data_IF_517589718262
#
_entry.id   IF_517589718262
#
_cell.length_a   1.000
_cell.length_b   1.000
_cell.length_c   1.000
_cell.angle_alpha   90.00
_cell.angle_beta   90.00
_cell.angle_gamma   90.00
#
_symmetry.space_group_name_H-M   'P 1'
#
loop_
_entity.id
_entity.type
_entity.pdbx_description
1 polymer ?
#
# COMPACT_ATOMS: atom_id res chain seq x y z
N UNK A 1 25.07 20.75 6.29
CA UNK A 1 24.78 20.19 7.51
C UNK A 1 23.49 19.83 7.31
N UNK A 2 23.73 18.01 6.98
CA UNK A 2 22.34 17.30 6.94
C UNK A 2 21.47 16.66 7.96
N UNK A 3 20.49 17.21 7.73
CA UNK A 3 19.53 16.81 9.03
C UNK A 3 19.15 15.64 8.61
N UNK A 4 18.92 14.71 10.25
CA UNK A 4 19.13 13.32 10.48
C UNK A 4 17.25 12.60 9.54
N UNK A 5 17.42 11.47 8.78
CA UNK A 5 16.51 11.21 7.68
C UNK A 5 15.22 10.98 9.44
N UNK A 6 14.30 11.72 9.10
CA UNK A 6 13.00 11.18 10.15
C UNK A 6 12.22 9.91 9.56
N UNK A 7 12.98 8.61 9.98
CA UNK A 7 12.42 7.28 9.28
C UNK A 7 11.11 7.02 10.04
N UNK A 8 9.87 7.02 10.08
CA UNK A 8 8.52 6.39 10.76
C UNK A 8 8.83 5.07 11.09
N UNK A 9 8.31 4.41 11.84
CA UNK A 9 8.10 3.13 12.01
C UNK A 9 7.92 2.02 10.62
N UNK A 10 6.35 2.87 10.32
CA UNK A 10 6.31 2.86 8.57
C UNK A 10 7.18 2.33 7.83
N UNK A 11 8.33 2.90 7.87
CA UNK A 11 9.57 3.22 6.23
C UNK A 11 10.03 2.06 6.16
N UNK A 12 10.14 1.03 7.50
CA UNK A 12 11.08 0.01 7.76
C UNK A 12 10.18 -1.16 8.23
N UNK A 13 9.24 -1.86 7.29
CA UNK A 13 8.35 -2.77 7.13
C UNK A 13 9.99 -4.23 6.69
N UNK A 14 10.66 -4.71 7.62
CA UNK A 14 10.65 -6.31 7.28
C UNK A 14 9.68 -6.52 7.92
N UNK A 15 8.73 -7.56 7.64
CA UNK A 15 7.53 -8.63 7.92
C UNK A 15 7.54 -8.86 9.42
N UNK A 16 7.10 -7.94 10.49
CA UNK A 16 6.70 -8.55 12.19
C UNK A 16 6.08 -8.87 11.96
N UNK A 17 6.04 -10.56 12.45
CA UNK A 17 4.80 -11.35 13.20
C UNK A 17 4.92 -10.67 14.32
N UNK A 18 3.80 -8.83 14.21
CA UNK A 18 3.56 -8.61 15.49
C UNK A 18 2.03 -9.33 15.88
N UNK A 19 1.18 -9.49 14.94
CA UNK A 19 -0.36 -9.75 14.57
C UNK A 19 -0.21 -11.18 14.62
N UNK A 20 -0.95 -11.68 15.65
CA UNK A 20 -0.89 -13.10 15.88
C UNK A 20 -1.35 -13.75 14.92
N UNK A 21 -0.63 -14.48 13.91
CA UNK A 21 -1.06 -15.32 12.86
C UNK A 21 -1.92 -16.44 13.41
N UNK A 22 -3.35 -16.00 13.18
CA UNK A 22 -4.26 -16.87 13.46
C UNK A 22 -4.88 -17.60 11.82
N UNK A 23 -3.85 -18.74 12.09
CA UNK A 23 -3.79 -19.41 10.67
C UNK A 23 -5.76 -20.35 10.59
N UNK A 24 -6.50 -19.51 9.75
CA UNK A 24 -7.16 -20.36 9.29
C UNK A 24 -6.79 -21.38 8.25
N UNK A 25 -6.41 -22.92 8.88
CA UNK A 25 -6.19 -24.08 7.85
C UNK A 25 -6.92 -23.35 6.79
N UNK A 26 -6.34 -23.64 5.51
CA UNK A 26 -7.12 -24.06 4.40
C UNK A 26 -7.85 -25.31 4.61
N UNK A 27 -9.06 -25.93 3.84
CA UNK A 27 -9.39 -26.92 4.29
C UNK A 27 -9.48 -27.68 2.94
N UNK A 28 -8.56 -28.42 2.97
CA UNK A 28 -8.39 -29.44 1.71
C UNK A 28 -9.70 -30.23 1.04
N UNK A 29 -9.95 -30.25 0.20
CA UNK A 29 -11.03 -30.97 -0.59
C UNK A 29 -11.52 -31.86 -0.27
N UNK A 30 -11.21 -32.59 0.30
CA UNK A 30 -12.22 -34.07 1.42
C UNK A 30 -13.08 -33.61 2.49
N UNK A 31 -14.21 -32.59 2.10
CA UNK A 31 -15.11 -32.19 3.08
C UNK A 31 -15.44 -32.66 4.32
N UNK A 32 -14.73 -33.36 5.34
CA UNK A 32 -14.98 -33.80 6.57
C UNK A 32 -15.62 -32.46 7.22
N UNK A 33 -17.14 -32.84 7.70
CA UNK A 33 -18.23 -32.08 8.27
C UNK A 33 -17.45 -31.73 9.62
N UNK A 34 -16.52 -32.66 10.16
CA UNK A 34 -15.79 -32.33 11.32
C UNK A 34 -14.45 -31.60 10.86
N UNK A 35 -13.76 -31.35 10.26
CA UNK A 35 -13.03 -30.27 9.40
C UNK A 35 -13.40 -29.12 9.66
N UNK A 36 -14.54 -28.87 9.23
CA UNK A 36 -15.73 -27.70 8.76
C UNK A 36 -15.79 -27.11 10.39
N UNK A 37 -16.46 -28.09 11.28
CA UNK A 37 -16.41 -27.56 12.78
C UNK A 37 -15.28 -27.22 13.38
N UNK A 38 -14.53 -28.06 13.45
CA UNK A 38 -13.47 -27.31 13.89
C UNK A 38 -13.06 -26.02 13.86
N UNK A 39 -12.92 -25.77 12.23
CA UNK A 39 -12.03 -24.53 11.78
C UNK A 39 -13.53 -23.36 12.21
N UNK A 40 -14.46 -23.62 12.52
CA UNK A 40 -15.60 -22.86 13.31
C UNK A 40 -15.50 -22.39 14.49
N UNK A 41 -15.02 -23.50 15.33
CA UNK A 41 -14.50 -23.40 17.07
C UNK A 41 -13.30 -22.78 17.14
N UNK A 42 -12.31 -23.08 15.79
CA UNK A 42 -10.76 -22.08 16.40
C UNK A 42 -11.28 -20.76 15.78
N UNK A 43 -12.21 -20.63 14.73
CA UNK A 43 -12.68 -19.06 14.74
C UNK A 43 -13.17 -18.32 15.36
N UNK A 44 -14.22 -19.14 16.10
CA UNK A 44 -15.16 -18.45 17.45
C UNK A 44 -14.18 -18.30 18.58
N UNK A 45 -12.66 -19.25 19.07
CA UNK A 45 -12.04 -19.03 19.92
C UNK A 45 -11.03 -17.48 20.06
N UNK A 46 -10.92 -17.65 18.50
CA UNK A 46 -9.78 -16.67 18.09
C UNK A 46 -10.77 -15.20 18.16
N UNK A 47 -11.99 -15.37 17.55
CA UNK A 47 -12.80 -13.88 17.98
C UNK A 47 -13.30 -13.62 19.33
N UNK A 48 -12.93 -14.27 19.82
CA UNK A 48 -13.23 -14.43 21.64
C UNK A 48 -11.87 -13.85 21.87
N UNK A 49 -10.89 -13.93 21.31
CA UNK A 49 -9.47 -13.51 22.09
C UNK A 49 -9.56 -11.96 21.37
N UNK A 50 -9.59 -12.33 20.46
CA UNK A 50 -9.37 -10.72 19.54
C UNK A 50 -10.76 -9.64 20.20
N UNK A 51 -11.54 -9.71 20.90
CA UNK A 51 -12.83 -9.16 21.68
C UNK A 51 -12.44 -8.89 22.77
N UNK A 52 -11.40 -9.49 23.29
CA UNK A 52 -10.60 -9.61 24.94
C UNK A 52 -9.85 -8.37 25.00
N UNK A 53 -9.31 -8.24 23.11
CA UNK A 53 -7.62 -7.30 23.39
C UNK A 53 -8.24 -6.33 22.66
N UNK A 54 -9.83 -5.82 21.98
CA UNK A 54 -9.79 -4.79 21.28
C UNK A 54 -10.44 -4.02 22.19
N UNK A 55 -10.20 -2.70 22.05
CA UNK A 55 -10.74 -1.82 22.81
C UNK A 55 -11.74 -0.87 22.46
N UNK A 56 -12.90 -0.25 23.13
CA UNK A 56 -13.78 0.49 22.88
C UNK A 56 -13.55 1.59 22.40
N UNK A 57 -13.89 2.60 21.34
CA UNK A 57 -13.20 3.85 20.71
C UNK A 57 -13.17 4.60 21.86
N UNK A 58 -13.98 4.82 23.20
CA UNK A 58 -13.97 5.49 24.42
C UNK A 58 -12.59 4.83 24.93
N UNK A 59 -12.25 3.75 25.28
CA UNK A 59 -11.29 2.96 25.86
C UNK A 59 -9.68 3.47 24.84
N UNK A 60 -9.86 3.33 23.78
CA UNK A 60 -8.42 4.12 23.09
C UNK A 60 -8.81 4.96 23.25
N UNK A 61 -9.53 6.23 23.05
CA UNK A 61 -9.03 7.40 23.05
C UNK A 61 -8.37 7.87 24.93
N UNK A 62 -9.41 7.43 25.54
CA UNK A 62 -8.61 7.66 27.52
C UNK A 62 -7.24 7.41 26.86
N UNK A 63 -6.90 5.65 26.15
CA UNK A 63 -5.37 5.32 26.27
C UNK A 63 -4.66 6.49 25.59
N UNK A 64 -5.02 6.59 24.55
CA UNK A 64 -4.14 8.28 23.45
C UNK A 64 -4.09 8.89 24.51
N UNK A 65 -4.85 9.78 25.11
CA UNK A 65 -5.02 10.64 25.66
C UNK A 65 -3.66 10.72 27.02
N UNK A 66 -3.88 9.58 27.59
CA UNK A 66 -2.73 9.07 28.40
C UNK A 66 -1.34 8.94 28.35
N UNK A 67 -1.03 8.21 27.21
CA UNK A 67 0.43 8.29 26.57
C UNK A 67 0.69 9.48 26.26
N UNK A 68 0.03 10.38 25.26
CA UNK A 68 0.19 11.90 25.10
C UNK A 68 0.12 12.52 26.51
N UNK A 69 -0.44 12.71 27.48
CA UNK A 69 -0.14 13.56 28.85
C UNK A 69 1.16 13.03 29.40
N UNK A 70 1.52 11.84 29.45
CA UNK A 70 2.62 11.14 30.36
C UNK A 70 3.95 11.74 29.51
N UNK A 71 3.96 11.78 28.48
CA UNK A 71 4.88 12.04 27.85
C UNK A 71 5.55 13.57 27.40
N UNK A 72 4.45 14.69 27.72
CA UNK A 72 4.94 15.70 27.88
C UNK A 72 5.02 16.43 29.65
N UNK A 73 6.26 16.70 29.81
CA UNK A 73 6.24 17.41 30.97
C UNK A 73 5.16 18.74 31.38
N UNK A 74 4.59 18.79 32.57
CA UNK A 74 3.52 20.25 32.98
C UNK A 74 4.52 21.29 33.07
N UNK A 75 3.51 22.52 33.15
CA UNK A 75 2.30 22.83 32.26
C UNK A 75 2.96 23.76 31.25
N UNK A 76 2.24 23.79 30.28
CA UNK A 76 1.17 24.51 30.00
C UNK A 76 0.41 24.63 28.26
N UNK A 77 -0.72 25.28 27.79
CA UNK A 77 -0.66 26.30 27.50
C UNK A 77 -1.49 26.33 26.08
N UNK A 78 -1.51 27.35 25.46
CA UNK A 78 -2.26 27.68 24.20
C UNK A 78 -1.70 27.43 23.41
N UNK A 79 -1.13 26.28 22.98
CA UNK A 79 -0.58 25.01 22.04
C UNK A 79 -1.46 23.74 22.18
N UNK A 80 -1.87 23.61 23.03
CA UNK A 80 -3.11 22.96 23.58
C UNK A 80 -4.39 23.20 22.89
N UNK A 81 -4.40 24.24 23.04
CA UNK A 81 -5.41 25.12 22.44
C UNK A 81 -5.09 25.33 20.96
N UNK A 82 -4.31 25.32 20.14
CA UNK A 82 -4.29 25.53 18.96
C UNK A 82 -4.61 23.79 18.20
N UNK A 83 -3.64 23.05 18.92
CA UNK A 83 -3.96 21.36 18.69
C UNK A 83 -5.70 21.07 18.78
N UNK A 84 -6.95 22.15 19.72
CA UNK A 84 -7.98 22.03 19.11
C UNK A 84 -8.62 22.38 18.29
N UNK A 85 -7.67 23.61 17.79
CA UNK A 85 -8.05 24.60 16.20
C UNK A 85 -7.98 23.72 15.37
N UNK A 86 -6.89 22.89 15.36
CA UNK A 86 -6.10 21.83 13.80
C UNK A 86 -7.36 20.85 13.90
N UNK A 87 -8.26 20.76 14.87
CA UNK A 87 -9.07 19.33 14.88
C UNK A 87 -10.30 20.15 13.97
N UNK A 88 -10.21 21.39 13.31
CA UNK A 88 -11.30 21.94 12.62
C UNK A 88 -10.87 22.60 11.30
N UNK A 89 -9.91 22.20 10.90
CA UNK A 89 -9.49 22.02 9.43
C UNK A 89 -8.16 21.13 8.87
N UNK A 90 -8.39 21.49 7.16
CA UNK A 90 -7.74 19.71 6.53
C UNK A 90 -5.96 19.97 6.61
N UNK A 91 -5.27 19.15 7.28
CA UNK A 91 -3.98 18.37 6.89
C UNK A 91 -3.32 17.94 7.91
N UNK A 92 -3.28 16.79 7.94
CA UNK A 92 -2.64 15.68 9.07
C UNK A 92 -1.14 15.75 9.51
N UNK A 93 -0.61 16.03 8.05
CA UNK A 93 0.45 16.76 8.11
C UNK A 93 1.13 17.38 9.07
N UNK A 94 0.99 18.53 9.73
CA UNK A 94 0.86 19.38 10.84
C UNK A 94 0.83 19.29 11.75
N UNK A 95 0.24 17.99 12.09
CA UNK A 95 0.11 16.96 13.32
C UNK A 95 0.81 16.37 13.74
N UNK A 96 1.51 15.64 12.54
CA UNK A 96 2.71 14.93 12.77
C UNK A 96 4.11 15.58 12.42
N UNK A 97 4.32 16.71 12.29
CA UNK A 97 5.63 17.44 12.04
C UNK A 97 5.43 17.88 13.41
N UNK A 98 4.62 18.75 14.18
CA UNK A 98 4.34 19.01 15.36
C UNK A 98 4.94 18.04 16.20
N UNK A 99 4.51 16.22 15.86
CA UNK A 99 4.49 15.47 17.18
C UNK A 99 6.04 14.89 16.79
N UNK A 100 6.67 15.07 15.77
CA UNK A 100 8.03 14.81 14.90
C UNK A 100 9.22 15.85 15.05
N UNK A 101 8.43 16.77 15.65
CA UNK A 101 9.77 18.02 15.88
C UNK A 101 9.96 18.24 17.72
N UNK A 102 9.02 17.62 18.14
CA UNK A 102 8.99 17.45 19.65
C UNK A 102 9.14 16.03 20.28
N UNK A 103 9.46 14.92 19.01
CA UNK A 103 9.62 13.81 19.66
C UNK A 103 9.81 13.55 20.93
N UNK A 104 8.36 13.31 21.60
CA UNK A 104 8.08 12.75 23.02
C UNK A 104 9.02 13.02 23.76
N UNK A 105 9.52 14.00 24.18
CA UNK A 105 10.98 14.54 25.41
C UNK A 105 10.96 13.25 26.58
N UNK A 106 10.13 12.77 27.10
CA UNK A 106 9.76 12.00 27.88
C UNK A 106 9.64 10.03 27.82
N UNK A 107 11.34 9.39 28.04
CA UNK A 107 11.45 8.11 27.52
C UNK A 107 10.28 7.54 28.51
N UNK A 108 9.81 6.55 28.63
CA UNK A 108 9.03 5.80 29.45
C UNK A 108 9.53 4.35 29.69
N UNK A 109 10.50 4.75 31.61
CA UNK A 109 10.65 3.37 32.07
C UNK A 109 9.77 2.61 32.21
N UNK A 110 10.52 1.25 32.62
CA UNK A 110 9.02 0.67 32.78
C UNK A 110 7.87 0.67 34.11
N UNK A 111 8.67 1.69 34.74
CA UNK A 111 8.02 1.87 36.02
C UNK A 111 7.30 2.83 35.26
N UNK A 112 7.15 3.51 34.33
CA UNK A 112 6.03 4.53 33.96
C UNK A 112 5.18 4.02 32.63
N UNK A 113 5.35 2.86 32.40
CA UNK A 113 5.02 2.02 31.31
C UNK A 113 3.70 1.40 32.23
N UNK A 114 4.47 1.03 33.46
CA UNK A 114 3.52 -0.08 34.36
C UNK A 114 3.02 0.98 35.21
N UNK A 115 2.52 2.36 35.45
CA UNK A 115 1.77 3.28 35.93
C UNK A 115 0.89 3.59 35.05
N UNK A 116 1.42 4.10 33.93
CA UNK A 116 0.29 3.90 32.14
C UNK A 116 -0.82 3.01 32.20
N UNK A 117 -0.53 1.88 32.35
CA UNK A 117 -1.36 0.32 32.85
C UNK A 117 -1.88 0.42 34.01
N UNK A 118 -1.67 0.93 34.72
CA UNK A 118 -2.45 0.62 36.25
C UNK A 118 -3.40 1.99 36.63
N UNK A 119 -3.11 2.80 36.04
CA UNK A 119 -4.04 3.70 35.80
C UNK A 119 -5.07 4.02 35.06
N UNK A 120 -5.14 2.95 34.08
CA UNK A 120 -6.33 2.77 33.54
C UNK A 120 -7.00 1.56 33.95
N UNK A 121 -8.28 1.50 33.81
CA UNK A 121 -9.51 0.84 34.83
C UNK A 121 -9.38 -0.32 33.85
N UNK A 122 -9.70 -0.32 32.50
CA UNK A 122 -10.02 -1.33 31.48
C UNK A 122 -9.14 -2.49 32.08
N UNK A 123 -9.75 -3.77 31.92
CA UNK A 123 -8.51 -4.90 31.79
C UNK A 123 -7.84 -5.24 30.44
N UNK A 124 -8.88 -4.98 29.36
CA UNK A 124 -7.85 -4.75 28.58
C UNK A 124 -6.89 -4.02 28.09
N UNK A 125 -6.83 -2.71 28.14
CA UNK A 125 -5.79 -1.91 28.19
C UNK A 125 -4.71 -2.89 29.17
N UNK A 126 -4.88 -3.34 30.25
CA UNK A 126 -3.91 -3.77 31.28
C UNK A 126 -3.10 -4.49 30.22
N UNK A 127 -4.29 -5.87 29.57
CA UNK A 127 -3.50 -7.37 29.19
C UNK A 127 -2.45 -6.82 27.87
N UNK A 128 -3.24 -5.42 26.95
CA UNK A 128 -2.84 -4.75 25.60
C UNK A 128 -1.04 -4.93 26.75
N UNK A 129 -0.78 -3.59 27.62
CA UNK A 129 0.38 -2.94 27.90
C UNK A 129 1.25 -4.03 28.73
N UNK A 130 1.47 -4.94 28.45
CA UNK A 130 1.75 -6.22 28.92
C UNK A 130 3.55 -6.10 29.40
N UNK A 131 3.81 -6.66 30.43
CA UNK A 131 5.54 -6.87 30.77
C UNK A 131 5.98 -7.50 29.23
N UNK A 132 4.96 -8.59 28.87
CA UNK A 132 6.18 -9.54 26.99
C UNK A 132 6.16 -7.78 26.18
N UNK A 133 4.74 -7.54 25.98
CA UNK A 133 4.78 -6.15 25.21
C UNK A 133 5.77 -5.64 24.97
N UNK A 134 6.23 -4.63 26.39
CA UNK A 134 7.52 -3.96 26.73
C UNK A 134 8.56 -4.74 26.18
N UNK A 135 9.05 -5.85 26.46
CA UNK A 135 9.73 -6.52 26.40
C UNK A 135 10.04 -6.49 24.77
N UNK A 136 9.45 -7.06 24.26
CA UNK A 136 9.19 -6.95 22.46
C UNK A 136 9.51 -5.28 21.97
N UNK A 137 8.73 -4.82 22.13
CA UNK A 137 8.79 -3.24 21.82
C UNK A 137 10.57 -2.79 22.16
N UNK A 138 11.13 -3.26 23.08
CA UNK A 138 12.45 -2.44 23.43
C UNK A 138 13.51 -3.84 22.88
N UNK A 139 12.98 -5.00 22.64
CA UNK A 139 13.91 -5.75 21.74
C UNK A 139 13.99 -5.42 20.56
N UNK A 140 12.73 -5.08 19.71
CA UNK A 140 12.55 -4.65 18.72
C UNK A 140 13.83 -3.00 17.91
N UNK A 141 13.51 -1.98 19.58
CA UNK A 141 14.53 -1.07 19.32
C UNK A 141 15.43 -1.18 19.28
N UNK A 142 16.35 -2.22 19.94
CA UNK A 142 17.36 -2.67 19.99
C UNK A 142 18.18 -3.29 18.96
N UNK A 143 17.23 -4.30 17.96
CA UNK A 143 17.33 -4.89 16.43
C UNK A 143 17.54 -3.84 15.32
N UNK A 144 16.84 -2.55 15.56
CA UNK A 144 16.93 -1.66 14.51
C UNK A 144 18.17 -0.76 14.60
N UNK A 145 19.61 -0.80 15.28
CA UNK A 145 20.72 -0.33 15.26
C UNK A 145 20.35 1.60 15.60
N UNK A 146 19.46 2.04 15.96
CA UNK A 146 18.67 3.45 16.09
C UNK A 146 20.13 4.12 17.58
N UNK A 147 20.96 4.59 17.03
CA UNK A 147 21.60 5.44 18.13
C UNK A 147 20.78 4.73 19.45
N UNK A 148 21.66 4.21 20.22
CA UNK A 148 21.06 4.16 21.96
C UNK A 148 21.64 4.63 22.73
N UNK A 149 20.49 4.81 23.66
CA UNK A 149 20.92 5.38 24.62
C UNK A 149 20.66 4.11 26.02
N UNK A 150 21.72 3.55 26.36
CA UNK A 150 21.70 2.62 27.04
C UNK A 150 20.62 2.12 28.12
N UNK A 151 19.49 2.72 28.43
CA UNK A 151 18.34 2.94 29.55
C UNK A 151 17.48 1.76 29.48
N UNK A 152 17.16 1.22 28.62
CA UNK A 152 16.06 0.17 28.48
C UNK A 152 14.76 0.70 28.01
N UNK A 153 14.27 2.25 27.74
CA UNK A 153 13.12 3.34 27.93
C UNK A 153 12.35 3.07 26.59
N UNK A 154 11.23 3.48 26.48
CA UNK A 154 10.61 3.43 25.44
C UNK A 154 9.88 4.87 24.82
N UNK A 155 10.00 5.25 23.36
CA UNK A 155 9.50 7.00 23.35
C UNK A 155 7.69 6.46 23.45
N UNK A 156 6.80 7.89 24.14
CA UNK A 156 5.44 7.48 24.09
C UNK A 156 4.94 7.90 22.68
N UNK A 157 5.84 7.90 21.69
CA UNK A 157 5.14 8.32 20.41
C UNK A 157 5.33 6.87 19.45
N UNK A 158 6.51 6.28 19.99
CA UNK A 158 6.56 4.88 19.68
C UNK A 158 5.49 3.73 20.10
N UNK A 159 5.56 4.02 21.62
CA UNK A 159 4.23 3.22 21.78
C UNK A 159 3.01 3.44 21.62
N UNK A 160 2.32 5.27 21.44
CA UNK A 160 0.80 5.39 20.47
C UNK A 160 0.94 5.10 19.08
N UNK A 161 1.94 4.85 18.32
CA UNK A 161 2.41 3.52 17.01
C UNK A 161 1.02 2.68 16.99
N UNK A 162 2.47 1.74 18.15
CA UNK A 162 2.12 0.50 18.40
C UNK A 162 0.85 0.02 18.70
N UNK A 163 0.45 0.54 19.90
CA UNK A 163 -1.48 0.56 19.60
C UNK A 163 -2.02 1.11 19.42
N UNK A 164 -1.86 1.91 18.46
CA UNK A 164 -2.67 2.00 16.97
C UNK A 164 -2.80 1.36 16.09
N UNK A 165 -1.83 0.90 15.33
CA UNK A 165 -1.18 -0.39 14.31
C UNK A 165 -1.46 -1.63 14.80
N UNK A 166 -1.75 -1.95 16.39
CA UNK A 166 -1.99 -3.44 16.70
C UNK A 166 -3.73 -3.40 17.07
N UNK A 167 -4.59 -2.34 17.03
CA UNK A 167 -5.75 -2.17 17.36
C UNK A 167 -6.66 -2.06 16.08
N UNK A 168 -5.23 -1.86 15.30
CA UNK A 168 -6.08 -1.40 14.06
C UNK A 168 -5.95 -3.25 13.22
N UNK A 169 -5.04 -3.93 13.42
CA UNK A 169 -4.36 -4.91 12.70
C UNK A 169 -5.98 -6.04 13.30
N UNK A 170 -6.17 -6.23 14.91
CA UNK A 170 -6.98 -6.60 15.58
C UNK A 170 -8.60 -6.37 15.15
N UNK A 171 -8.79 -5.30 14.67
CA UNK A 171 -10.24 -4.92 14.32
C UNK A 171 -10.66 -5.17 12.49
N UNK A 172 -9.12 -5.08 11.98
CA UNK A 172 -8.94 -5.61 10.60
C UNK A 172 -9.78 -7.44 10.41
N UNK A 173 -8.79 -7.73 11.40
CA UNK A 173 -8.55 -9.50 11.57
C UNK A 173 -10.25 -9.80 11.95
N UNK A 174 -10.47 -8.79 13.09
CA UNK A 174 -12.11 -8.95 13.56
C UNK A 174 -13.42 -9.08 12.29
N UNK A 175 -12.98 -8.45 11.74
CA UNK A 175 -14.21 -7.57 10.41
C UNK A 175 -14.02 -8.69 9.25
N UNK A 176 -12.86 -8.89 8.87
CA UNK A 176 -12.18 -9.79 7.78
C UNK A 176 -13.27 -11.24 8.09
N UNK A 177 -12.88 -11.71 9.72
CA UNK A 177 -13.05 -12.56 10.28
C UNK A 177 -14.53 -12.95 10.18
N UNK A 178 -15.32 -11.85 10.51
CA UNK A 178 -16.91 -11.95 10.01
C UNK A 178 -17.38 -12.03 8.40
N UNK A 179 -16.56 -11.41 7.41
CA UNK A 179 -17.32 -11.63 6.51
C UNK A 179 -16.56 -12.98 5.36
N UNK A 180 -15.78 -13.52 6.31
CA UNK A 180 -14.96 -14.74 6.08
C UNK A 180 -16.38 -16.05 6.42
N UNK A 181 -17.67 -15.63 6.96
CA UNK A 181 -18.69 -16.64 6.13
C UNK A 181 -19.52 -16.70 5.09
N UNK A 182 -18.90 -15.20 4.10
CA UNK A 182 -18.83 -15.24 2.86
C UNK A 182 -18.18 -16.05 2.11
N UNK A 183 -17.19 -16.61 2.40
CA UNK A 183 -16.16 -17.16 1.35
C UNK A 183 -16.32 -18.89 1.28
N UNK A 184 -16.42 -19.28 0.13
CA UNK A 184 -16.09 -19.89 -0.18
C UNK A 184 -15.05 -20.66 -0.73
N UNK A 185 -14.40 -21.77 0.04
CA UNK A 185 -12.87 -22.26 0.32
C UNK A 185 -12.06 -22.28 0.94
N UNK A 186 -12.10 -20.55 1.59
CA UNK A 186 -11.29 -19.77 2.28
C UNK A 186 -11.46 -18.55 1.43
N UNK A 187 -12.14 -18.34 0.51
CA UNK A 187 -11.92 -17.11 -0.31
C UNK A 187 -12.87 -16.24 -0.32
N UNK A 188 -12.86 -14.98 -0.44
CA UNK A 188 -14.54 -13.77 -0.37
C UNK A 188 -14.33 -13.77 -1.61
N UNK A 189 -15.54 -14.18 -2.33
CA UNK A 189 -15.99 -13.22 -3.93
C UNK A 189 -15.86 -11.78 -3.85
N UNK A 190 -15.06 -11.16 -4.89
CA UNK A 190 -14.60 -10.09 -5.49
C UNK A 190 -15.55 -8.91 -5.01
N UNK A 191 -16.80 -9.71 -5.62
CA UNK A 191 -18.29 -8.76 -5.05
C UNK A 191 -18.86 -8.69 -3.60
N UNK A 192 -18.41 -9.59 -2.94
CA UNK A 192 -18.19 -9.92 -1.69
C UNK A 192 -17.78 -8.66 -1.15
N UNK A 193 -15.74 -8.59 -1.39
CA UNK A 193 -15.36 -7.90 -0.87
C UNK A 193 -14.93 -6.65 -1.45
N UNK A 194 -15.98 -6.11 -2.99
CA UNK A 194 -16.21 -4.80 -3.25
C UNK A 194 -17.36 -4.38 -2.16
N UNK A 195 -18.48 -4.90 -2.06
CA UNK A 195 -19.40 -4.76 -0.73
C UNK A 195 -19.01 -4.47 0.12
N UNK A 196 -18.35 -5.11 1.02
CA UNK A 196 -17.82 -4.92 2.05
C UNK A 196 -16.71 -3.45 2.43
N UNK A 197 -15.79 -3.11 1.40
CA UNK A 197 -15.30 -2.32 1.06
C UNK A 197 -16.29 -0.58 1.02
N UNK A 198 -17.13 -0.92 0.28
CA UNK A 198 -18.21 0.27 -0.04
C UNK A 198 -18.79 0.37 1.19
N UNK A 199 -19.57 -0.45 2.00
CA UNK A 199 -19.83 -0.43 3.58
C UNK A 199 -18.64 0.32 4.29
N UNK A 200 -17.84 0.04 4.41
CA UNK A 200 -16.88 0.83 5.27
C UNK A 200 -16.72 2.12 5.12
N UNK A 201 -16.56 2.80 3.29
CA UNK A 201 -16.83 3.84 3.10
C UNK A 201 -17.59 4.85 3.47
N UNK A 202 -19.01 4.26 3.24
CA UNK A 202 -20.15 4.83 3.73
C UNK A 202 -20.42 5.04 4.86
N UNK A 203 -20.15 4.03 6.00
CA UNK A 203 -19.86 4.54 7.32
C UNK A 203 -18.93 5.45 7.60
N UNK A 204 -17.79 5.34 7.05
CA UNK A 204 -16.72 6.18 7.16
C UNK A 204 -17.40 8.00 7.21
N UNK A 205 -18.01 7.91 5.78
CA UNK A 205 -18.48 9.37 5.03
C UNK A 205 -19.48 10.16 5.96
N UNK A 206 -20.43 8.85 6.97
CA UNK A 206 -21.31 9.24 7.64
C UNK A 206 -20.71 9.55 9.17
N UNK A 207 -19.62 9.10 9.52
CA UNK A 207 -19.11 9.65 10.78
C UNK A 207 -17.94 10.52 10.50
N UNK A 208 -17.08 10.32 10.10
CA UNK A 208 -15.73 11.57 10.21
C UNK A 208 -15.09 11.95 8.49
N UNK A 209 -15.59 11.12 7.47
CA UNK A 209 -14.81 11.50 6.41
C UNK A 209 -15.63 12.12 5.67
N UNK A 210 -15.03 13.50 5.20
CA UNK A 210 -15.83 14.23 4.27
C UNK A 210 -15.12 13.99 3.26
N UNK A 211 -16.49 13.46 2.26
CA UNK A 211 -16.17 13.45 0.42
C UNK A 211 -17.46 13.98 0.26
N UNK A 212 -17.09 14.98 -0.89
CA UNK A 212 -18.68 15.21 -1.82
C UNK A 212 -19.24 14.32 -2.38
N UNK A 213 -20.36 14.56 -2.29
CA UNK A 213 -21.73 13.56 -3.03
C UNK A 213 -21.23 13.41 -4.48
N UNK A 214 -21.49 13.78 -5.20
CA UNK A 214 -20.63 13.75 -6.31
C UNK A 214 -18.99 13.42 -6.78
N UNK A 215 -18.63 13.27 -6.12
CA UNK A 215 -17.21 12.88 -6.18
C UNK A 215 -17.00 11.13 -5.42
N UNK A 216 -18.01 11.05 -4.79
CA UNK A 216 -17.84 9.81 -3.65
C UNK A 216 -18.08 8.42 -5.05
N UNK A 217 -18.88 8.69 -5.66
CA UNK A 217 -18.88 6.81 -6.45
C UNK A 217 -17.44 6.99 -6.91
N UNK A 218 -16.78 8.01 -7.51
CA UNK A 218 -15.24 7.47 -8.42
C UNK A 218 -14.41 7.53 -7.07
N UNK A 219 -14.47 8.13 -5.20
CA UNK A 219 -13.60 7.64 -4.86
C UNK A 219 -13.94 5.76 -4.19
N UNK A 220 -14.87 5.70 -4.47
CA UNK A 220 -15.78 3.98 -4.12
C UNK A 220 -14.79 3.62 -4.99
N UNK A 221 -15.34 3.47 -6.30
CA UNK A 221 -14.35 2.64 -7.52
C UNK A 221 -13.15 2.55 -7.20
N UNK A 222 -12.24 4.15 -7.18
CA UNK A 222 -10.57 4.02 -7.58
C UNK A 222 -10.62 3.10 -6.00
N UNK A 223 -10.91 3.38 -4.87
CA UNK A 223 -10.80 2.65 -3.29
C UNK A 223 -10.96 1.43 -3.61
N UNK A 224 -12.03 0.63 -3.94
CA UNK A 224 -12.12 -0.77 -3.71
C UNK A 224 -11.48 -1.26 -5.51
N UNK A 225 -10.84 -0.63 -6.57
CA UNK A 225 -9.97 -1.14 -7.31
C UNK A 225 -8.51 -1.83 -7.12
N UNK A 226 -7.90 -0.15 -5.96
CA UNK A 226 -6.69 0.02 -5.58
C UNK A 226 -6.71 -1.83 -4.81
N UNK A 227 -7.63 -1.61 -3.73
CA UNK A 227 -7.45 -3.25 -3.06
C UNK A 227 -7.80 -4.03 -3.92
N UNK A 228 -8.47 -4.72 -4.83
CA UNK A 228 -9.03 -5.94 -5.33
C UNK A 228 -7.94 -6.18 -6.40
N UNK A 229 -7.28 -5.43 -6.98
CA UNK A 229 -6.84 -5.67 -8.36
C UNK A 229 -5.11 -5.93 -7.82
N UNK A 230 -4.32 -6.11 -6.75
CA UNK A 230 -3.94 -6.46 -5.98
C UNK A 230 -3.46 -7.81 -6.25
N UNK A 231 -4.87 -8.21 -5.63
CA UNK A 231 -4.88 -9.86 -5.62
C UNK A 231 -5.69 -10.38 -6.97
N UNK A 232 -4.77 -12.02 -7.11
CA UNK A 232 -5.32 -12.30 -8.32
C UNK A 232 -6.56 -13.02 -8.27
N UNK A 233 -7.42 -12.39 -9.09
CA UNK A 233 -8.51 -12.68 -9.48
C UNK A 233 -9.49 -13.76 -10.97
N UNK A 234 -8.13 -14.33 -10.88
CA UNK A 234 -8.48 -15.47 -12.00
C UNK A 234 -9.38 -15.71 -12.33
N UNK A 235 -10.19 -16.25 -13.40
CA UNK A 235 -11.23 -16.83 -13.58
C UNK A 235 -11.74 -18.24 -12.99
N UNK A 236 -11.99 -18.58 -12.34
CA UNK A 236 -11.97 -19.78 -11.61
C UNK A 236 -11.25 -20.39 -9.85
N UNK A 237 -11.60 -18.81 -9.52
CA UNK A 237 -10.92 -19.18 -8.59
C UNK A 237 -11.81 -17.42 -7.73
N UNK A 238 -12.10 -16.44 -8.00
CA UNK A 238 -13.39 -15.56 -8.18
C UNK A 238 -13.40 -14.92 -6.94
N UNK A 239 -12.26 -15.02 -5.80
CA UNK A 239 -12.43 -14.37 -4.41
C UNK A 239 -10.55 -14.52 -3.64
N UNK A 240 -10.63 -13.71 -2.82
CA UNK A 240 -9.72 -12.77 -2.17
C UNK A 240 -9.61 -13.87 -1.16
N UNK A 241 -8.41 -14.15 -1.02
CA UNK A 241 -8.14 -14.92 0.09
C UNK A 241 -8.19 -14.32 1.87
N UNK A 242 -8.78 -14.27 2.87
CA UNK A 242 -8.59 -13.48 3.90
C UNK A 242 -7.23 -12.96 4.08
N UNK A 243 -6.49 -14.19 4.69
CA UNK A 243 -4.98 -14.38 4.86
C UNK A 243 -4.56 -13.05 3.96
N UNK A 244 -4.79 -13.31 2.54
CA UNK A 244 -4.09 -12.04 1.73
C UNK A 244 -4.65 -11.06 1.96
N UNK A 245 -5.88 -10.58 2.24
CA UNK A 245 -6.03 -9.56 2.67
C UNK A 245 -5.34 -8.81 3.85
N UNK A 246 -5.32 -9.83 5.04
CA UNK A 246 -4.55 -9.29 6.14
C UNK A 246 -3.36 -9.21 6.31
N UNK A 247 -2.63 -9.46 5.10
CA UNK A 247 -1.12 -8.94 4.91
C UNK A 247 -0.92 -8.33 4.15
N UNK A 248 -2.28 -7.58 2.92
CA UNK A 248 -2.04 -6.50 2.22
C UNK A 248 -1.33 -5.03 3.04
N UNK A 249 -0.68 -4.63 2.76
CA UNK A 249 -0.53 -3.21 3.77
C UNK A 249 -1.28 -2.48 3.17
N UNK A 250 -2.34 -1.94 2.01
CA UNK A 250 -2.64 -1.34 1.19
C UNK A 250 -4.03 -1.42 2.00
N UNK A 251 -4.67 -2.58 2.00
CA UNK A 251 -5.79 -2.88 2.49
C UNK A 251 -5.93 -2.29 4.08
N UNK A 252 -4.59 -2.46 4.87
CA UNK A 252 -4.37 -2.00 6.46
C UNK A 252 -4.23 -0.49 6.30
N UNK A 253 -3.92 0.20 5.28
CA UNK A 253 -4.28 1.35 5.12
C UNK A 253 -5.21 2.28 5.03
N UNK A 254 -6.20 1.51 3.88
CA UNK A 254 -7.54 1.90 3.63
C UNK A 254 -8.48 1.65 5.05
N UNK A 255 -8.05 0.57 5.57
CA UNK A 255 -9.15 0.21 6.70
C UNK A 255 -8.40 1.41 8.12
N UNK A 256 -7.49 1.48 8.28
CA UNK A 256 -7.00 2.48 9.08
C UNK A 256 -7.92 4.30 8.78
N UNK A 257 -7.86 4.33 7.44
CA UNK A 257 -8.41 5.51 6.89
C UNK A 257 -10.11 5.38 7.51
N UNK A 258 -10.62 4.22 6.98
CA UNK A 258 -12.24 4.32 6.89
C UNK A 258 -12.54 4.07 8.82
N UNK A 259 -11.98 3.70 9.31
CA UNK A 259 -12.39 3.44 11.28
C UNK A 259 -12.11 4.05 11.93
N UNK A 260 -11.96 5.52 11.91
CA UNK A 260 -12.31 6.34 12.51
C UNK A 260 -11.09 7.76 13.34
N UNK A 261 -11.04 8.13 13.75
CA UNK A 261 -10.99 9.61 14.19
C UNK A 261 -9.41 9.22 15.09
N UNK A 262 -9.05 8.26 16.03
CA UNK A 262 -7.88 7.64 16.44
C UNK A 262 -6.93 7.30 15.64
N UNK A 263 -7.63 6.73 14.60
CA UNK A 263 -6.68 5.88 13.68
C UNK A 263 -6.02 6.97 12.75
N UNK A 264 -7.12 8.06 12.76
CA UNK A 264 -6.57 9.02 11.89
C UNK A 264 -4.99 10.43 12.48
N UNK A 265 -4.90 9.73 13.40
CA UNK A 265 -3.77 10.71 14.36
C UNK A 265 -2.26 9.63 13.38
N UNK A 266 -2.19 8.63 13.12
CA UNK A 266 -1.18 8.25 12.15
C UNK A 266 -1.50 8.19 10.41
N UNK A 267 -2.84 9.05 9.97
CA UNK A 267 -2.85 9.01 8.86
C UNK A 267 -2.17 10.53 8.48
N UNK A 268 -1.28 9.99 7.23
CA UNK A 268 -0.62 11.09 6.73
C UNK A 268 -1.40 11.63 5.56
N UNK A 269 -1.08 12.68 4.96
CA UNK A 269 -0.96 12.97 3.67
C UNK A 269 -0.80 11.90 2.23
N UNK A 270 0.59 11.65 2.78
CA UNK A 270 0.87 10.30 2.05
C UNK A 270 -0.08 8.98 2.19
N UNK A 271 -1.06 8.87 2.53
CA UNK A 271 -2.53 7.72 2.55
C UNK A 271 -2.71 7.90 1.04
N UNK A 272 -2.68 6.75 0.73
CA UNK A 272 -3.12 6.34 -0.68
C UNK A 272 -4.84 6.54 -1.09
N UNK A 273 -5.10 6.31 -0.11
CA UNK A 273 -6.81 6.62 -0.14
C UNK A 273 -7.37 7.75 0.31
N UNK A 274 -6.07 8.64 0.85
CA UNK A 274 -6.81 10.19 1.01
C UNK A 274 -7.64 10.87 -0.27
N UNK A 275 -8.67 11.20 0.24
CA UNK A 275 -9.50 11.96 -0.64
C UNK A 275 -8.88 12.76 -1.98
N UNK A 276 -8.00 13.41 -1.34
CA UNK A 276 -6.96 14.57 -2.59
C UNK A 276 -6.11 13.81 -3.28
N UNK A 277 -5.73 12.45 -2.58
CA UNK A 277 -5.14 11.59 -3.26
C UNK A 277 -5.31 11.00 -4.99
N UNK A 278 -6.91 10.57 -4.05
CA UNK A 278 -7.97 9.31 -5.31
C UNK A 278 -8.26 10.36 -6.02
N UNK A 279 -8.39 11.98 -5.51
CA UNK A 279 -8.96 13.03 -6.60
C UNK A 279 -7.83 13.29 -7.14
N UNK A 280 -6.51 12.99 -7.24
CA UNK A 280 -5.77 13.09 -7.74
C UNK A 280 -5.81 12.24 -9.56
N UNK A 281 -6.04 10.96 -8.75
CA UNK A 281 -6.17 9.70 -9.84
C UNK A 281 -6.96 10.21 -10.84
N UNK A 282 -8.38 10.51 -10.74
CA UNK A 282 -9.63 10.89 -11.20
C UNK A 282 -9.34 12.40 -12.30
N UNK A 283 -8.05 13.49 -11.50
CA UNK A 283 -8.26 14.58 -12.47
C UNK A 283 -7.15 13.99 -13.51
N UNK A 284 -6.56 12.97 -13.65
CA UNK A 284 -5.28 12.84 -14.45
C UNK A 284 -6.42 12.24 -15.61
N UNK A 285 -7.43 11.38 -15.32
CA UNK A 285 -8.56 11.32 -16.21
C UNK A 285 -8.86 12.46 -16.98
N UNK A 286 -9.15 13.18 -16.46
CA UNK A 286 -9.84 14.58 -16.83
C UNK A 286 -9.38 15.13 -17.46
N UNK A 287 -7.57 15.37 -17.30
CA UNK A 287 -6.57 15.85 -18.39
C UNK A 287 -6.32 15.10 -19.61
N UNK A 288 -6.36 13.71 -19.08
CA UNK A 288 -5.82 13.25 -20.46
C UNK A 288 -7.51 13.28 -21.52
N UNK A 289 -7.88 13.08 -21.13
CA UNK A 289 -9.62 13.34 -21.96
C UNK A 289 -9.93 14.82 -22.86
N UNK A 290 -9.38 14.90 -24.30
CA UNK A 290 -9.36 16.43 -24.12
C UNK A 290 -10.49 16.95 -25.15
N UNK A 291 -11.02 15.54 -25.95
CA UNK A 291 -12.02 16.03 -26.01
C UNK A 291 -13.52 16.05 -25.19
N UNK A 292 -13.18 15.05 -24.17
CA UNK A 292 -14.43 15.32 -22.93
C UNK A 292 -15.53 14.68 -23.51
N UNK A 293 -15.26 13.65 -24.34
CA UNK A 293 -16.30 12.14 -24.41
C UNK A 293 -16.06 11.22 -23.47
N UNK A 294 -15.19 11.31 -22.62
CA UNK A 294 -15.38 10.00 -21.59
C UNK A 294 -14.65 8.81 -21.50
N UNK A 295 -14.34 8.99 -22.62
CA UNK A 295 -13.02 7.70 -23.44
C UNK A 295 -11.70 8.13 -23.56
N UNK A 296 -10.89 7.42 -23.48
CA UNK A 296 -9.36 7.88 -23.86
C UNK A 296 -8.68 7.19 -25.09
N UNK A 297 -8.86 8.12 -25.97
CA UNK A 297 -7.90 7.58 -27.17
C UNK A 297 -6.31 6.64 -27.32
N UNK A 298 -5.91 6.23 -28.17
CA UNK A 298 -4.72 6.12 -28.19
C UNK A 298 -3.84 7.34 -28.20
N UNK A 299 -4.21 8.46 -28.92
CA UNK A 299 -3.14 9.56 -28.98
C UNK A 299 -3.11 10.01 -27.33
N UNK A 300 -4.38 9.93 -26.75
CA UNK A 300 -4.44 10.41 -25.04
C UNK A 300 -3.54 9.83 -24.50
N UNK A 301 -3.17 8.78 -24.35
CA UNK A 301 -2.92 7.63 -23.54
C UNK A 301 -1.47 7.79 -24.22
N UNK A 302 -0.85 8.22 -25.15
CA UNK A 302 0.59 8.41 -25.62
C UNK A 302 1.03 9.65 -24.48
N UNK A 303 -0.01 10.00 -23.87
CA UNK A 303 0.49 11.47 -22.92
C UNK A 303 0.18 10.83 -21.40
N UNK A 304 -0.11 9.90 -20.77
CA UNK A 304 0.09 9.21 -19.69
C UNK A 304 1.46 9.87 -19.08
N UNK A 305 1.17 10.39 -17.56
CA UNK A 305 2.13 10.81 -17.19
C UNK A 305 2.75 12.24 -17.24
N UNK A 306 2.60 12.66 -18.76
CA UNK A 306 2.88 14.19 -19.38
C UNK A 306 2.13 15.23 -18.75
N UNK A 307 0.69 15.04 -17.98
CA UNK A 307 0.12 16.31 -17.63
C UNK A 307 0.11 16.55 -16.35
N UNK A 308 -0.56 17.79 -15.95
CA UNK A 308 0.42 18.34 -14.69
C UNK A 308 -0.56 17.44 -13.48
N UNK A 309 -1.68 16.70 -13.40
CA UNK A 309 -2.18 15.83 -12.62
C UNK A 309 -1.46 14.69 -12.41
N UNK A 310 -0.68 14.78 -13.26
CA UNK A 310 0.52 13.22 -12.63
C UNK A 310 1.52 13.83 -11.47
N UNK A 311 2.43 15.12 -11.57
CA UNK A 311 2.93 15.80 -10.61
C UNK A 311 2.44 17.28 -10.76
N UNK A 312 1.91 17.97 -9.96
CA UNK A 312 1.26 19.42 -9.62
C UNK A 312 2.23 19.97 -9.01
N UNK A 313 3.53 19.29 -8.31
CA UNK A 313 4.47 20.44 -7.96
C UNK A 313 6.08 20.67 -8.65
N UNK A 314 5.97 19.60 -9.36
CA UNK A 314 6.90 19.76 -10.18
C UNK A 314 6.64 20.11 -11.65
N UNK A 315 5.99 19.57 -12.22
CA UNK A 315 5.29 19.38 -13.87
C UNK A 315 6.56 18.86 -14.89
N UNK A 316 7.05 18.24 -14.01
CA UNK A 316 7.92 17.12 -14.78
C UNK A 316 7.61 15.63 -14.66
N UNK A 317 7.42 14.96 -16.10
CA UNK A 317 7.02 14.10 -16.70
C UNK A 317 6.91 12.88 -15.56
N UNK A 318 5.76 12.25 -15.16
CA UNK A 318 6.47 11.18 -14.57
C UNK A 318 6.51 9.69 -15.50
N UNK A 319 6.09 9.64 -16.31
CA UNK A 319 6.10 8.68 -17.55
C UNK A 319 6.16 9.49 -18.70
N UNK A 320 6.79 8.65 -19.57
CA UNK A 320 6.75 9.05 -21.49
C UNK A 320 7.08 7.47 -21.59
N UNK A 321 5.73 6.70 -22.00
CA UNK A 321 5.54 5.32 -22.38
C UNK A 321 6.04 5.17 -24.24
N UNK A 322 6.50 4.36 -24.06
CA UNK A 322 6.74 3.89 -25.43
C UNK A 322 5.25 3.80 -26.49
N UNK A 323 5.10 4.24 -27.50
CA UNK A 323 4.15 3.90 -28.41
C UNK A 323 3.75 2.07 -28.57
N UNK A 324 4.82 1.18 -28.53
CA UNK A 324 4.48 -0.47 -28.29
C UNK A 324 3.92 -0.68 -27.46
N UNK A 325 4.66 -0.03 -26.11
CA UNK A 325 3.60 -0.44 -24.60
C UNK A 325 2.61 -0.33 -24.81
N UNK A 326 2.08 1.36 -25.41
CA UNK A 326 0.55 1.34 -25.66
C UNK A 326 -0.51 1.05 -26.44
N UNK A 327 -0.11 0.24 -27.76
CA UNK A 327 -0.55 -0.91 -29.17
C UNK A 327 -0.59 -1.70 -28.01
N UNK A 328 0.45 -1.91 -27.02
CA UNK A 328 0.16 -3.33 -26.72
C UNK A 328 -1.22 -3.64 -25.62
N UNK A 329 -1.04 -2.29 -25.06
CA UNK A 329 -2.52 -2.35 -23.61
C UNK A 329 -3.62 -2.45 -24.29
N UNK A 330 -3.60 -1.72 -25.41
CA UNK A 330 -5.40 -1.88 -25.97
C UNK A 330 -5.44 -2.85 -26.65
N UNK A 331 -4.28 -3.56 -27.58
CA UNK A 331 -4.71 -4.57 -27.76
C UNK A 331 -5.17 -5.84 -27.01
N UNK A 332 -4.56 -6.22 -25.84
CA UNK A 332 -5.31 -6.43 -24.24
C UNK A 332 -6.22 -6.25 -24.02
N UNK A 333 -6.41 -5.30 -24.25
CA UNK A 333 -8.30 -4.52 -23.45
C UNK A 333 -9.15 -4.79 -24.73
N UNK A 334 -8.98 -4.87 -26.08
CA UNK A 334 -9.96 -4.89 -26.92
C UNK A 334 -11.07 -5.27 -26.83
N UNK A 335 -11.35 -6.50 -26.32
CA UNK A 335 -12.66 -6.40 -25.61
C UNK A 335 -13.56 -5.77 -24.84
N UNK A 336 -12.86 -4.61 -24.24
CA UNK A 336 -13.41 -3.88 -23.09
C UNK A 336 -12.89 -2.54 -23.47
N UNK A 337 -12.82 -2.59 -24.86
CA UNK A 337 -12.77 -0.92 -25.60
C UNK A 337 -14.09 -0.83 -26.15
N UNK A 338 -14.71 0.85 -26.18
CA UNK A 338 -15.53 1.39 -26.19
C UNK A 338 -15.08 1.72 -28.03
N UNK A 339 -15.44 1.65 -29.27
CA UNK A 339 -15.11 1.93 -30.15
C UNK A 339 -13.82 2.12 -30.28
N UNK A 340 -12.60 0.93 -30.09
CA UNK A 340 -11.26 1.52 -29.77
C UNK A 340 -10.56 2.49 -29.03
N UNK A 341 -11.34 3.07 -27.90
CA UNK A 341 -10.90 3.83 -26.91
C UNK A 341 -11.39 3.37 -25.67
N UNK A 342 -10.75 3.80 -24.91
CA UNK A 342 -10.51 3.71 -23.42
C UNK A 342 -11.28 4.18 -22.48
N UNK A 343 -12.17 3.06 -21.68
CA UNK A 343 -13.39 3.94 -20.84
C UNK A 343 -12.28 3.73 -19.66
N UNK A 344 -13.41 4.53 -18.96
CA UNK A 344 -12.59 5.43 -16.98
C UNK A 344 -12.64 3.90 -16.34
N UNK A 345 -13.47 2.64 -16.47
CA UNK A 345 -12.87 1.93 -15.81
C UNK A 345 -11.42 1.00 -16.08
N UNK A 346 -11.20 0.66 -17.06
CA UNK A 346 -10.32 0.42 -17.75
C UNK A 346 -9.23 1.26 -17.75
N UNK A 347 -9.21 2.45 -17.52
CA UNK A 347 -8.00 3.69 -17.23
C UNK A 347 -7.72 3.52 -15.71
N UNK A 348 -8.93 3.53 -15.16
CA UNK A 348 -8.57 3.14 -13.57
C UNK A 348 -7.53 1.50 -13.31
N UNK A 349 -8.09 0.96 -14.21
CA UNK A 349 -7.29 -0.64 -13.74
C UNK A 349 -6.31 -0.04 -14.04
N UNK A 350 -5.68 0.65 -15.26
CA UNK A 350 -4.36 0.35 -15.61
C UNK A 350 -3.66 1.30 -14.50
N UNK A 351 -4.24 2.85 -14.45
CA UNK A 351 -3.43 3.48 -13.47
C UNK A 351 -2.81 3.33 -12.39
N UNK A 352 -3.72 2.06 -12.18
CA UNK A 352 -3.33 1.41 -10.56
C UNK A 352 -1.98 0.24 -10.97
N UNK A 353 -2.29 -0.54 -11.69
CA UNK A 353 -1.59 -1.39 -11.90
C UNK A 353 -0.22 -0.78 -12.64
N UNK A 354 0.08 0.20 -12.94
CA UNK A 354 0.92 0.99 -13.33
C UNK A 354 1.78 1.32 -12.27
N UNK A 355 0.63 2.11 -11.14
CA UNK A 355 1.45 2.81 -9.55
C UNK A 355 1.82 1.58 -9.08
N UNK A 356 1.43 0.09 -9.00
CA UNK A 356 1.88 -0.82 -8.19
C UNK A 356 3.17 -1.82 -8.93
N UNK A 357 4.01 -1.22 -7.46
CA UNK A 357 5.47 -1.51 -7.50
C UNK A 357 5.87 -3.31 -6.66
N UNK A 358 4.63 -3.67 -6.34
CA UNK A 358 4.83 -4.91 -5.19
C UNK A 358 4.22 -5.69 -5.41
N UNK A 359 2.76 -6.25 -6.15
CA UNK A 359 1.78 -7.37 -5.87
C UNK A 359 2.43 -7.97 -7.35
N UNK A 360 1.93 -9.17 -7.28
CA UNK A 360 2.52 -9.98 -8.11
C UNK A 360 1.17 -9.55 -9.66
N UNK A 361 0.18 -9.42 -9.05
CA UNK A 361 -0.79 -9.18 -10.15
C UNK A 361 -0.36 -8.01 -11.24
N UNK A 362 0.07 -7.09 -10.30
CA UNK A 362 0.73 -5.67 -11.16
C UNK A 362 2.11 -6.21 -12.40
N UNK A 363 3.07 -7.23 -11.24
CA UNK A 363 3.75 -7.86 -12.67
C UNK A 363 3.55 -8.46 -13.52
N UNK A 364 1.98 -9.52 -13.40
CA UNK A 364 1.45 -10.25 -14.15
C UNK A 364 0.67 -8.99 -15.81
N UNK A 365 0.07 -8.02 -15.36
CA UNK A 365 -0.21 -6.95 -15.63
C UNK A 365 0.87 -6.56 -17.29
N UNK A 366 1.95 -6.55 -16.93
CA UNK A 366 3.37 -6.10 -17.42
C UNK A 366 3.91 -7.54 -18.29
N UNK A 367 3.42 -8.73 -17.75
CA UNK A 367 3.96 -10.19 -18.00
C UNK A 367 3.25 -10.32 -19.62
N UNK A 368 2.02 -9.81 -19.40
CA UNK A 368 1.05 -10.44 -20.62
C UNK A 368 0.89 -9.29 -21.93
N UNK A 369 1.54 -8.24 -21.52
CA UNK A 369 2.04 -7.28 -22.11
C UNK A 369 3.52 -7.29 -22.94
N UNK A 370 4.16 -7.81 -22.27
CA UNK A 370 5.56 -8.22 -22.84
C UNK A 370 5.58 -10.05 -23.69
N UNK A 371 5.23 -10.74 -23.05
CA UNK A 371 4.92 -12.28 -23.23
C UNK A 371 3.70 -12.50 -24.88
N UNK A 372 4.52 -11.41 -25.96
CA UNK A 372 3.55 -11.48 -27.03
C UNK A 372 3.05 -12.70 -27.89
N UNK A 373 3.56 -13.37 -27.22
CA UNK A 373 3.42 -15.18 -28.28
C UNK A 373 2.99 -16.05 -27.43
N UNK A 374 2.63 -15.93 -25.84
CA UNK A 374 2.43 -16.53 -24.77
C UNK A 374 3.49 -17.78 -24.80
N UNK A 375 4.69 -17.51 -24.98
CA UNK A 375 5.47 -18.83 -24.82
C UNK A 375 6.11 -18.84 -23.29
N UNK A 376 5.52 -18.30 -22.48
CA UNK A 376 5.99 -18.33 -21.18
C UNK A 376 7.85 -17.73 -21.09
N UNK A 377 8.31 -17.03 -21.54
CA UNK A 377 9.45 -16.60 -21.81
C UNK A 377 9.50 -15.31 -22.70
N UNK A 378 10.70 -14.67 -22.01
CA UNK A 378 11.10 -13.97 -23.08
C UNK A 378 12.77 -13.78 -23.63
N UNK A 379 12.40 -13.64 -24.67
CA UNK A 379 13.83 -14.09 -25.54
C UNK A 379 14.25 -12.78 -25.94
N UNK A 380 15.68 -13.00 -26.42
CA UNK A 380 16.01 -11.65 -27.58
C UNK A 380 14.97 -11.38 -28.27
N UNK A 381 14.43 -12.14 -29.30
CA UNK A 381 13.17 -12.15 -30.02
C UNK A 381 12.16 -11.01 -29.39
N UNK A 382 11.94 -11.61 -28.50
CA UNK A 382 10.06 -10.92 -27.66
C UNK A 382 10.75 -9.89 -27.12
N UNK A 383 12.01 -9.51 -26.60
CA UNK A 383 12.10 -7.77 -25.84
C UNK A 383 12.42 -6.86 -27.04
N UNK A 384 13.23 -7.57 -28.32
CA UNK A 384 14.33 -6.51 -28.86
C UNK A 384 13.15 -5.32 -29.95
N UNK A 385 11.76 -5.59 -29.63
CA UNK A 385 10.79 -4.31 -30.18
C UNK A 385 10.52 -3.11 -29.42
N UNK A 386 10.36 -3.90 -27.65
CA UNK A 386 9.87 -3.10 -26.90
C UNK A 386 11.89 -2.47 -26.64
N UNK A 387 12.91 -2.91 -26.84
CA UNK A 387 14.19 -2.34 -26.81
C UNK A 387 14.32 -1.11 -27.61
N UNK A 388 14.04 -1.43 -28.89
CA UNK A 388 13.94 -0.71 -30.18
C UNK A 388 12.63 0.72 -29.50
N UNK A 389 11.47 0.37 -29.69
CA UNK A 389 10.91 1.18 -28.87
C UNK A 389 11.50 2.14 -28.03
N UNK A 390 11.80 1.84 -26.67
CA UNK A 390 12.45 2.79 -25.76
C UNK A 390 13.95 3.41 -26.45
N UNK A 391 14.69 2.65 -27.07
CA UNK A 391 15.99 3.16 -27.86
C UNK A 391 14.93 4.59 -28.45
N UNK A 392 14.12 4.20 -29.48
CA UNK A 392 13.30 5.25 -29.99
C UNK A 392 13.01 6.76 -29.11
N UNK A 393 12.52 6.66 -28.35
CA UNK A 393 12.42 7.60 -26.92
C UNK A 393 13.42 7.88 -25.97
N UNK A 394 14.65 7.57 -25.88
CA UNK A 394 16.11 8.28 -25.80
C UNK A 394 16.58 8.62 -26.52
N UNK A 395 16.32 8.70 -27.90
CA UNK A 395 16.61 9.77 -29.38
C UNK A 395 16.04 10.91 -29.39
N UNK A 396 14.71 11.09 -28.82
CA UNK A 396 14.08 11.56 -29.13
C UNK A 396 14.09 13.08 -28.00
N UNK A 397 14.73 12.20 -26.92
CA UNK A 397 15.12 12.97 -26.09
C UNK A 397 16.23 13.53 -25.50
N UNK A 398 17.28 12.42 -26.06
CA UNK A 398 18.99 12.88 -25.34
C UNK A 398 19.31 12.14 -27.15
N UNK A 399 19.43 12.80 -28.46
CA UNK A 399 20.29 12.19 -29.43
C UNK A 399 21.21 12.50 -29.27
N UNK A 400 22.40 12.95 -28.70
CA UNK A 400 23.53 12.47 -28.89
C UNK A 400 23.93 11.53 -28.03
N UNK A 401 23.19 10.63 -27.47
CA UNK A 401 23.40 9.19 -26.66
C UNK A 401 23.28 8.01 -27.30
N UNK A 402 24.63 7.47 -28.11
CA UNK A 402 24.78 6.08 -28.55
C UNK A 402 24.32 5.50 -27.57
N UNK A 403 23.19 4.47 -27.64
CA UNK A 403 23.22 3.41 -27.12
C UNK A 403 22.43 2.47 -28.32
N UNK A 404 22.95 0.98 -27.73
CA UNK A 404 22.74 -0.02 -28.33
C UNK A 404 21.28 -0.97 -27.95
N UNK A 405 20.70 -1.37 -28.68
CA UNK A 405 19.58 -2.38 -28.08
C UNK A 405 20.39 -3.92 -27.13
N UNK A 406 22.04 -3.69 -27.73
CA UNK A 406 22.85 -5.02 -26.90
C UNK A 406 23.17 -4.47 -25.80
N UNK A 407 23.24 -2.94 -25.41
CA UNK A 407 23.73 -2.42 -24.07
C UNK A 407 22.41 -2.91 -23.17
N UNK A 408 20.79 -2.52 -23.89
CA UNK A 408 20.02 -2.66 -22.53
C UNK A 408 20.05 -3.99 -22.33
N UNK A 409 19.83 -4.71 -23.47
CA UNK A 409 19.27 -6.34 -23.38
C UNK A 409 20.07 -6.93 -22.30
N UNK A 410 21.84 -6.31 -22.02
CA UNK A 410 22.85 -7.07 -21.21
C UNK A 410 22.57 -6.41 -20.12
N UNK A 411 21.94 -5.22 -19.79
CA UNK A 411 21.91 -5.04 -18.41
C UNK A 411 20.43 -5.41 -17.59
N UNK A 412 19.33 -5.73 -18.90
CA UNK A 412 18.35 -6.37 -18.46
C UNK A 412 18.50 -7.84 -17.97
N UNK A 413 19.37 -8.43 -18.61
CA UNK A 413 19.52 -9.96 -18.42
C UNK A 413 20.52 -9.76 -17.15
N UNK A 414 21.39 -8.98 -16.98
CA UNK A 414 22.30 -8.85 -16.13
C UNK A 414 21.60 -8.70 -14.52
N UNK A 415 19.83 -7.88 -14.25
CA UNK A 415 19.50 -7.34 -13.51
C UNK A 415 18.71 -8.35 -13.18
N UNK A 416 18.14 -9.50 -13.66
CA UNK A 416 17.17 -10.63 -13.72
C UNK A 416 17.99 -11.76 -13.44
N UNK A 417 19.18 -11.70 -13.85
CA UNK A 417 20.07 -13.11 -13.07
C UNK A 417 19.09 -14.22 -13.91
N UNK A 418 18.96 -14.64 -14.98
CA UNK A 418 17.55 -15.51 -15.44
C UNK A 418 18.48 -17.18 -15.20
N UNK A 419 17.94 -17.73 -15.30
CA UNK A 419 18.38 -19.47 -14.62
C UNK A 419 18.67 -19.94 -16.07
N UNK A 420 17.95 -19.62 -16.92
CA UNK A 420 18.61 -19.88 -18.36
C UNK A 420 19.25 -18.54 -18.75
N UNK A 421 20.43 -18.19 -19.50
CA UNK A 421 21.67 -17.49 -19.91
C UNK A 421 20.76 -16.56 -21.19
N UNK A 422 19.61 -17.84 -22.36
CA UNK A 422 19.04 -16.87 -23.37
C UNK A 422 17.37 -16.50 -23.44
N UNK A 423 16.84 -17.07 -22.41
CA UNK A 423 15.48 -16.60 -21.80
C UNK A 423 15.26 -16.54 -20.36
N UNK A 424 14.51 -14.88 -20.15
CA UNK A 424 13.77 -14.67 -18.87
C UNK A 424 12.62 -15.46 -18.71
N UNK A 425 12.09 -16.28 -17.71
CA UNK A 425 10.79 -16.56 -17.14
C UNK A 425 10.08 -16.04 -16.30
N UNK A 426 8.83 -16.07 -16.16
CA UNK A 426 8.37 -15.49 -15.09
C UNK A 426 8.90 -15.45 -13.83
N UNK A 427 8.82 -16.73 -13.61
CA UNK A 427 9.74 -17.53 -12.55
C UNK A 427 11.46 -16.48 -11.76
N UNK A 428 11.81 -16.32 -12.85
CA UNK A 428 13.00 -15.26 -13.14
C UNK A 428 12.65 -14.13 -12.42
N UNK A 429 11.82 -13.36 -12.71
CA UNK A 429 11.01 -12.20 -12.97
C UNK A 429 10.83 -11.81 -11.49
N UNK A 430 9.97 -12.85 -11.00
CA UNK A 430 9.42 -12.78 -9.75
C UNK A 430 10.32 -12.73 -8.69
N UNK A 431 11.61 -13.89 -9.26
CA UNK A 431 12.55 -14.44 -7.59
C UNK A 431 13.80 -13.21 -7.79
N UNK A 432 13.96 -11.97 -8.92
CA UNK A 432 14.78 -11.19 -8.79
C UNK A 432 14.47 -9.98 -7.90
N UNK A 433 13.25 -10.38 -7.48
CA UNK A 433 12.95 -9.10 -6.40
C UNK A 433 12.89 -7.46 -7.02
N UNK A 434 13.52 -7.24 -8.62
CA UNK A 434 13.67 -6.03 -9.42
C UNK A 434 12.87 -6.31 -10.57
N UNK A 435 11.92 -6.92 -10.60
CA UNK A 435 11.02 -7.34 -11.65
C UNK A 435 10.07 -6.37 -12.05
N UNK A 436 9.38 -5.64 -11.51
CA UNK A 436 8.51 -4.70 -11.39
C UNK A 436 9.34 -3.16 -12.11
N UNK A 437 10.69 -3.33 -11.47
CA UNK A 437 11.53 -2.14 -12.23
C UNK A 437 12.09 -2.20 -13.52
N UNK A 438 12.36 -3.78 -13.24
CA UNK A 438 12.68 -3.87 -15.11
C UNK A 438 11.50 -3.92 -15.95
N UNK A 439 10.35 -4.89 -15.64
CA UNK A 439 9.51 -4.06 -17.01
C UNK A 439 9.20 -2.84 -16.92
N UNK A 440 8.86 -2.05 -15.87
CA UNK A 440 8.99 -0.51 -16.45
C UNK A 440 9.98 0.61 -17.23
N UNK A 441 11.27 0.10 -16.65
CA UNK A 441 12.40 0.31 -17.92
C UNK A 441 11.81 -0.04 -19.27
N UNK A 442 11.83 -1.65 -19.69
CA UNK A 442 11.37 -1.35 -20.69
C UNK A 442 10.52 -0.93 -21.57
N UNK A 443 9.63 -0.54 -20.47
CA UNK A 443 7.89 0.61 -21.49
C UNK A 443 8.31 1.87 -21.19
N UNK A 444 8.63 2.59 -20.50
CA UNK A 444 8.98 3.68 -19.59
C UNK A 444 9.57 4.54 -19.96
N UNK A 445 10.76 5.80 -20.17
CA UNK A 445 11.58 6.30 -20.51
C UNK A 445 11.65 7.09 -19.40
N UNK A 446 11.16 7.28 -18.86
CA UNK A 446 11.67 7.98 -17.44
C UNK A 446 11.98 7.11 -16.40
N UNK A 447 11.48 5.83 -16.37
CA UNK A 447 12.10 4.99 -15.80
C UNK A 447 13.72 4.42 -15.89
N UNK A 448 13.97 4.38 -17.32
CA UNK A 448 15.19 4.46 -17.91
C UNK A 448 15.61 5.33 -17.51
N UNK A 449 15.48 6.62 -17.67
CA UNK A 449 16.63 7.74 -17.09
C UNK A 449 16.62 7.58 -15.75
N UNK A 450 15.82 7.15 -14.74
CA UNK A 450 15.62 7.32 -13.33
C UNK A 450 16.95 5.84 -12.95
N UNK A 451 16.41 4.92 -14.16
CA UNK A 451 17.93 3.56 -13.70
C UNK A 451 19.19 4.09 -13.99
N UNK A 452 19.40 5.25 -15.33
CA UNK A 452 20.74 5.38 -15.38
C UNK A 452 21.60 6.52 -14.34
N UNK A 453 20.82 7.63 -14.30
CA UNK A 453 20.62 8.58 -13.18
C UNK A 453 21.46 8.01 -11.65
N UNK A 454 20.92 6.92 -11.27
CA UNK A 454 21.39 6.19 -10.33
C UNK A 454 22.92 4.68 -10.82
N UNK A 455 23.51 5.64 -11.87
CA UNK A 455 24.72 4.14 -12.52
C UNK A 455 24.36 3.08 -12.57
N UNK A 456 23.50 2.44 -13.25
CA UNK A 456 22.72 1.48 -13.62
C UNK A 456 22.58 0.69 -12.27
N UNK A 457 21.52 1.37 -11.18
CA UNK A 457 21.25 0.76 -9.96
C UNK A 457 19.43 1.30 -9.40
N UNK A 458 18.89 0.26 -9.47
CA UNK A 458 17.87 1.03 -8.80
C UNK A 458 17.82 0.70 -7.55
N UNK A 459 17.34 2.12 -6.77
CA UNK A 459 17.01 2.81 -6.06
C UNK A 459 15.89 2.08 -5.54
N UNK A 460 16.36 0.76 -5.09
CA UNK A 460 14.79 -0.19 -4.13
C UNK A 460 14.15 1.04 -3.02
N UNK A 461 12.91 1.24 -3.04
CA UNK A 461 11.91 1.85 -1.75
C UNK A 461 12.49 1.21 -0.85
N UNK A 462 12.85 2.09 0.61
CA UNK A 462 13.21 1.37 1.69
C UNK A 462 12.27 0.52 1.94
N UNK A 463 12.19 -0.85 2.50
CA UNK A 463 11.39 -1.89 2.72
C UNK A 463 11.46 -3.13 1.85
N UNK A 464 12.54 -2.72 0.55
CA UNK A 464 11.97 -4.41 -0.24
C UNK A 464 13.06 -5.48 -0.29
N UNK A 465 14.03 -5.46 1.02
CA UNK A 465 14.71 -6.51 1.40
C UNK A 465 14.14 -7.06 2.26
#
# INVERSE_FOLDING_TARGET
MAAPPTSTLLERRQSYDVVPRFYFARAEANDDAVASRAHSICRRRVLTQIDALLLTPSELEGLVNRIMAFARAPPISAFQRALLKKLSTPSGIAAIDSLQDDNMVLRLSYADYSAVARRCESEKVRKLLSAKTFLMMTDLLRSQKLPQDDDGTINGATLLEYVVLMQRDLAATRYLSQLDGLAIDGAIPVDGVTRAIKELITKAVDGHLNIESDFLPYFERIATRLIVLRHDTTPGRGGIAVDALLQDPVFLEFYQLVNGPVFDLFVTSSNRFHPDTIRQIHRQFVQLDRDKNGLLSHSEMLEYGKKKAFNPVHQTPTHDLTPLFVDRVFALHDNALVDGEMDYKTYIDFTLLMADSTSENALKFFWSILDTQHQGYLDAFVLDPFLHALISKISDHEPDEAITVERIRTQVFDLVSPTNPLRITWKDLVNCKLGHLVVRMLVDFVAYRDYEACDGRFVLPLGTQ
#
